data_IF_763103721275
#
_entry.id   IF_763103721275
#
_cell.length_a   1.000
_cell.length_b   1.000
_cell.length_c   1.000
_cell.angle_alpha   90.00
_cell.angle_beta   90.00
_cell.angle_gamma   90.00
#
_symmetry.space_group_name_H-M   'P 1'
#
loop_
_entity.id
_entity.type
_entity.pdbx_description
1 polymer ?
#
# COMPACT_ATOMS: atom_id res chain seq x y z
N UNK A 1 14.06 3.79 -25.20
CA UNK A 1 14.62 2.39 -24.95
C UNK A 1 15.79 2.43 -23.99
N UNK A 2 15.63 1.54 -23.02
CA UNK A 2 16.72 1.54 -21.83
C UNK A 2 16.81 0.04 -22.21
N UNK A 3 18.55 0.32 -22.10
CA UNK A 3 18.95 -1.03 -22.48
C UNK A 3 19.99 -0.61 -21.36
N UNK A 4 20.71 -2.46 -21.10
CA UNK A 4 21.50 -2.93 -19.34
C UNK A 4 22.33 -3.81 -20.05
N UNK A 5 23.19 -3.79 -20.01
CA UNK A 5 24.56 -4.91 -19.75
C UNK A 5 24.72 -5.29 -18.56
N UNK A 6 25.11 -6.21 -17.89
CA UNK A 6 25.90 -7.02 -17.03
C UNK A 6 27.41 -8.15 -17.42
N UNK A 7 27.90 -7.99 -16.88
CA UNK A 7 29.11 -9.15 -16.73
C UNK A 7 29.10 -9.88 -15.69
N UNK A 8 29.51 -11.16 -15.96
CA UNK A 8 30.01 -11.94 -14.53
C UNK A 8 31.46 -12.50 -14.83
N UNK A 9 32.12 -12.81 -13.78
CA UNK A 9 33.00 -13.52 -14.04
C UNK A 9 32.86 -14.33 -12.48
N UNK A 10 33.94 -16.15 -13.44
CA UNK A 10 33.95 -17.17 -12.18
C UNK A 10 35.03 -17.10 -12.53
N UNK A 11 35.90 -17.63 -11.44
CA UNK A 11 37.48 -18.39 -11.01
C UNK A 11 37.54 -19.32 -10.72
N UNK A 12 38.09 -20.44 -10.93
CA UNK A 12 38.02 -21.69 -10.81
C UNK A 12 38.71 -22.19 -9.26
N UNK A 13 37.80 -22.63 -8.63
CA UNK A 13 37.57 -22.70 -7.59
C UNK A 13 37.68 -21.67 -6.22
N UNK A 14 36.84 -20.71 -7.15
CA UNK A 14 36.73 -19.25 -6.66
C UNK A 14 35.35 -18.90 -6.27
N UNK A 15 35.04 -17.84 -5.95
CA UNK A 15 33.74 -17.42 -5.64
C UNK A 15 33.82 -16.49 -7.29
N UNK A 16 31.94 -16.65 -7.44
CA UNK A 16 31.65 -15.55 -8.94
C UNK A 16 31.19 -14.50 -7.77
N UNK A 17 31.31 -13.37 -9.72
CA UNK A 17 30.64 -12.01 -8.96
C UNK A 17 30.22 -11.69 -10.88
N UNK A 18 29.45 -10.27 -10.55
CA UNK A 18 28.96 -9.69 -11.49
C UNK A 18 29.34 -8.34 -11.22
N UNK A 19 29.33 -7.52 -12.04
CA UNK A 19 29.58 -6.06 -11.94
C UNK A 19 28.67 -5.33 -12.48
N UNK A 20 27.33 -4.91 -11.29
CA UNK A 20 25.97 -3.92 -11.56
C UNK A 20 26.71 -2.48 -11.01
N UNK A 21 26.52 -1.84 -12.12
CA UNK A 21 26.85 -0.23 -11.95
C UNK A 21 28.62 -0.20 -11.52
N UNK A 22 28.41 0.00 -10.61
CA UNK A 22 29.38 0.14 -10.02
C UNK A 22 29.98 -0.65 -8.90
N UNK A 23 28.95 -1.79 -8.65
CA UNK A 23 28.68 -2.57 -7.29
C UNK A 23 29.19 -4.11 -7.43
N UNK A 24 30.21 -3.70 -7.11
CA UNK A 24 30.25 -5.90 -6.90
C UNK A 24 29.47 -6.45 -6.42
N UNK A 25 28.37 -7.84 -7.06
CA UNK A 25 27.68 -8.42 -6.63
C UNK A 25 28.56 -9.85 -6.41
N UNK A 26 28.77 -10.38 -5.09
CA UNK A 26 29.66 -11.77 -5.25
C UNK A 26 28.37 -12.58 -4.88
N UNK A 27 28.47 -14.01 -5.67
CA UNK A 27 27.53 -14.89 -5.55
C UNK A 27 28.27 -16.52 -5.52
N UNK A 28 27.35 -17.23 -5.21
CA UNK A 28 27.92 -18.55 -5.09
C UNK A 28 26.71 -19.88 -5.51
N UNK A 29 27.12 -20.79 -5.77
CA UNK A 29 26.02 -22.01 -5.84
C UNK A 29 26.74 -23.09 -6.30
N UNK A 30 27.95 -23.66 -4.96
CA UNK A 30 28.35 -24.62 -4.95
C UNK A 30 27.96 -25.56 -3.95
N UNK A 31 27.49 -26.60 -3.57
CA UNK A 31 27.49 -27.65 -2.90
C UNK A 31 27.82 -27.68 -1.35
N UNK A 32 28.59 -27.09 -0.97
CA UNK A 32 29.59 -27.58 0.41
C UNK A 32 30.03 -25.92 0.82
N UNK A 33 28.84 -25.46 0.80
CA UNK A 33 28.87 -23.88 1.66
C UNK A 33 29.64 -23.39 2.27
N UNK A 34 29.91 -21.92 2.33
CA UNK A 34 30.21 -20.57 2.77
C UNK A 34 28.83 -20.49 2.92
N UNK A 35 27.64 -19.88 3.90
CA UNK A 35 26.82 -20.18 3.85
C UNK A 35 26.10 -18.40 4.09
N UNK A 36 26.86 -17.47 3.79
CA UNK A 36 26.86 -15.90 4.00
C UNK A 36 25.90 -15.33 2.45
N UNK A 37 26.85 -16.31 1.40
CA UNK A 37 26.88 -15.61 -0.27
C UNK A 37 25.45 -16.10 -0.62
N UNK A 38 24.65 -15.34 -1.67
CA UNK A 38 23.29 -15.29 -2.29
C UNK A 38 23.84 -16.31 -3.44
N UNK A 39 22.84 -17.19 -3.86
CA UNK A 39 22.72 -17.67 -5.08
C UNK A 39 22.15 -17.50 -6.01
N UNK A 40 22.02 -17.76 -7.45
CA UNK A 40 21.62 -17.33 -8.21
C UNK A 40 19.87 -17.36 -8.48
N UNK A 41 19.75 -18.27 -7.86
CA UNK A 41 17.65 -18.12 -7.31
C UNK A 41 17.50 -16.93 -6.67
N UNK A 42 18.55 -16.52 -5.33
CA UNK A 42 17.92 -15.50 -4.40
C UNK A 42 18.51 -14.24 -5.25
N UNK A 43 18.92 -13.98 -5.96
CA UNK A 43 19.91 -13.13 -6.78
C UNK A 43 18.58 -12.66 -7.61
N UNK A 44 18.27 -13.42 -8.33
CA UNK A 44 16.68 -13.26 -9.28
C UNK A 44 15.72 -13.11 -8.54
N UNK A 45 15.55 -13.23 -7.11
CA UNK A 45 14.24 -12.91 -6.33
C UNK A 45 14.63 -11.63 -6.12
N UNK A 46 15.62 -11.42 -5.78
CA UNK A 46 15.99 -10.02 -4.89
C UNK A 46 15.95 -8.64 -6.14
N UNK A 47 16.30 -9.27 -7.75
CA UNK A 47 16.31 -8.13 -8.34
C UNK A 47 14.45 -8.02 -8.75
N UNK A 48 13.79 -9.27 -8.76
CA UNK A 48 12.48 -8.93 -8.70
C UNK A 48 11.84 -7.84 -7.70
N UNK A 49 12.01 -8.36 -6.16
CA UNK A 49 11.26 -7.66 -5.26
C UNK A 49 12.21 -6.16 -5.36
N UNK A 50 13.04 -5.89 -5.84
CA UNK A 50 13.60 -4.64 -6.40
C UNK A 50 13.09 -3.42 -7.11
N UNK A 51 12.42 -4.64 -8.48
CA UNK A 51 11.81 -3.84 -8.99
C UNK A 51 9.98 -3.55 -8.54
N UNK A 52 9.76 -4.28 -7.57
CA UNK A 52 8.60 -4.45 -6.89
C UNK A 52 8.37 -3.43 -6.05
N UNK A 53 9.51 -3.27 -5.12
CA UNK A 53 9.95 -1.96 -4.17
C UNK A 53 9.83 -0.29 -5.26
N UNK A 54 10.50 -0.57 -6.20
CA UNK A 54 10.25 0.42 -6.75
C UNK A 54 9.34 0.82 -7.57
N UNK A 55 8.58 0.13 -8.02
CA UNK A 55 7.09 -0.04 -8.42
C UNK A 55 6.19 1.12 -7.72
N UNK A 56 6.16 -0.08 -6.12
CA UNK A 56 5.41 1.03 -5.46
C UNK A 56 5.92 2.15 -4.76
N UNK A 57 6.71 3.09 -4.83
CA UNK A 57 7.34 3.94 -4.89
C UNK A 57 6.70 5.11 -5.95
N UNK A 58 7.02 4.58 -7.06
CA UNK A 58 6.45 5.31 -8.36
C UNK A 58 5.14 5.48 -8.63
N UNK A 59 4.41 4.35 -7.83
CA UNK A 59 2.63 4.63 -8.22
C UNK A 59 2.59 5.13 -6.73
N UNK A 60 3.14 5.45 -5.77
CA UNK A 60 2.73 6.14 -4.95
C UNK A 60 3.20 7.61 -5.11
N UNK A 61 3.90 8.19 -5.84
CA UNK A 61 4.54 9.32 -6.34
C UNK A 61 3.33 9.81 -6.99
N UNK A 62 2.76 8.94 -8.62
CA UNK A 62 1.51 8.78 -9.66
C UNK A 62 0.13 9.30 -8.83
N UNK A 63 0.22 8.64 -8.21
CA UNK A 63 -1.25 8.10 -7.26
C UNK A 63 -1.13 9.37 -6.13
N UNK A 64 -0.30 9.75 -5.12
CA UNK A 64 -0.09 10.56 -4.58
C UNK A 64 -0.83 9.80 -2.96
N UNK A 65 -0.39 9.01 -3.34
CA UNK A 65 -0.95 8.15 -1.92
C UNK A 65 0.52 8.12 -1.15
N UNK A 66 0.36 8.51 -0.16
CA UNK A 66 1.57 8.41 1.31
C UNK A 66 1.20 7.07 1.37
N UNK A 67 2.95 6.08 1.94
CA UNK A 67 2.77 4.80 2.89
C UNK A 67 4.08 5.00 3.77
N UNK A 68 3.78 4.51 5.03
CA UNK A 68 4.52 4.51 5.64
C UNK A 68 5.81 3.45 5.27
N UNK A 69 5.51 2.43 5.08
CA UNK A 69 6.51 1.56 4.48
C UNK A 69 5.68 0.17 3.65
N UNK A 70 6.60 -0.33 3.14
CA UNK A 70 6.20 -1.04 2.19
C UNK A 70 6.66 -2.29 2.37
N UNK A 71 6.17 -3.77 1.99
CA UNK A 71 7.64 -4.94 2.27
C UNK A 71 7.11 -5.78 1.14
N UNK A 72 7.89 -6.57 0.23
CA UNK A 72 7.19 -7.77 -0.27
C UNK A 72 8.00 -9.06 0.60
N UNK A 73 7.22 -10.00 0.55
CA UNK A 73 8.13 -11.37 0.78
C UNK A 73 8.23 -12.22 -0.62
N UNK A 74 9.16 -12.86 -0.63
CA UNK A 74 9.55 -13.26 -2.35
C UNK A 74 9.55 -15.28 -1.78
N UNK A 75 8.92 -15.96 -2.66
CA UNK A 75 9.47 -17.31 -2.60
C UNK A 75 9.30 -17.72 -3.68
N UNK A 76 10.52 -18.54 -4.24
CA UNK A 76 10.59 -19.29 -5.61
C UNK A 76 10.74 -20.68 -5.26
N UNK A 77 10.17 -21.66 -6.17
CA UNK A 77 10.01 -22.97 -6.58
C UNK A 77 11.26 -23.02 -7.44
N UNK A 78 12.35 -23.80 -7.65
CA UNK A 78 12.72 -24.45 -8.73
C UNK A 78 12.61 -25.46 -8.70
N UNK A 79 12.41 -25.99 -9.98
CA UNK A 79 12.73 -27.39 -10.25
C UNK A 79 13.85 -27.97 -11.28
N UNK A 80 13.64 -29.61 -10.89
CA UNK A 80 15.43 -30.08 -10.93
C UNK A 80 15.71 -30.19 -12.65
N UNK A 81 14.29 -30.58 -13.25
CA UNK A 81 14.23 -31.63 -14.79
C UNK A 81 12.83 -30.91 -15.09
N UNK A 82 13.25 -30.14 -16.17
CA UNK A 82 14.37 -29.21 -16.79
C UNK A 82 14.71 -28.38 -15.31
N UNK A 83 15.63 -28.00 -14.96
CA UNK A 83 16.06 -26.63 -13.72
C UNK A 83 15.58 -25.23 -14.42
N UNK A 84 14.56 -25.29 -13.75
CA UNK A 84 14.02 -23.86 -14.03
C UNK A 84 13.36 -23.18 -12.49
N UNK A 85 13.15 -22.26 -12.38
CA UNK A 85 12.53 -21.34 -11.55
C UNK A 85 10.88 -21.31 -11.95
N UNK A 86 10.23 -22.46 -11.17
CA UNK A 86 8.89 -22.92 -11.98
C UNK A 86 7.81 -22.33 -11.20
N UNK A 87 7.98 -21.77 -10.34
CA UNK A 87 6.92 -20.75 -9.12
C UNK A 87 7.75 -19.77 -8.78
N UNK A 88 7.01 -18.49 -8.53
CA UNK A 88 7.33 -17.22 -7.63
C UNK A 88 6.08 -17.05 -6.94
N UNK A 89 5.92 -17.13 -5.87
CA UNK A 89 4.97 -16.48 -4.81
C UNK A 89 5.32 -15.24 -3.88
N UNK A 90 4.79 -14.44 -3.81
CA UNK A 90 4.99 -13.09 -3.26
C UNK A 90 3.66 -12.56 -2.37
N UNK A 91 4.17 -11.80 -1.20
CA UNK A 91 3.07 -11.57 -0.67
C UNK A 91 4.01 -9.43 -0.84
N UNK A 92 2.69 -8.78 -1.51
CA UNK A 92 3.03 -7.64 -1.04
C UNK A 92 2.24 -6.56 0.43
N UNK A 93 2.97 -6.21 1.01
CA UNK A 93 2.58 -5.11 2.39
C UNK A 93 2.88 -3.89 2.36
N UNK A 94 1.33 -3.14 2.05
CA UNK A 94 1.71 -1.41 1.78
C UNK A 94 0.69 -0.79 2.87
N UNK A 95 1.63 -0.45 3.83
CA UNK A 95 1.39 0.29 4.88
C UNK A 95 1.13 1.81 4.92
N UNK A 96 -0.27 2.32 4.96
CA UNK A 96 -0.83 3.38 4.53
C UNK A 96 -1.48 4.17 5.53
N UNK A 97 -1.60 5.39 5.52
CA UNK A 97 -2.72 6.33 6.54
C UNK A 97 -4.14 6.81 6.00
N UNK A 98 -4.66 6.17 4.94
CA UNK A 98 -5.53 6.58 4.45
C UNK A 98 -7.08 6.94 4.66
N UNK A 99 -6.88 6.24 6.24
CA UNK A 99 -8.13 6.18 6.53
C UNK A 99 -7.81 6.53 8.42
N UNK A 100 -6.56 7.00 8.83
CA UNK A 100 -5.92 7.44 9.80
C UNK A 100 -7.35 8.42 10.66
N UNK A 101 -8.13 9.27 10.05
CA UNK A 101 -8.99 9.71 11.12
C UNK A 101 -10.30 9.08 11.64
N UNK A 102 -10.43 7.69 10.58
CA UNK A 102 -11.85 7.23 10.45
C UNK A 102 -11.21 5.96 11.56
N UNK A 103 -9.83 5.44 12.01
CA UNK A 103 -9.47 4.79 12.91
C UNK A 103 -9.43 5.73 14.06
N UNK A 104 -9.06 6.38 14.47
CA UNK A 104 -9.19 7.56 15.65
C UNK A 104 -10.29 7.60 16.76
N UNK A 105 -11.59 7.38 15.42
CA UNK A 105 -12.43 7.74 15.37
C UNK A 105 -13.31 6.79 15.77
N UNK A 106 -12.86 5.63 15.63
CA UNK A 106 -13.08 4.68 15.83
C UNK A 106 -12.88 3.14 17.06
N UNK A 107 -11.50 3.72 17.12
CA UNK A 107 -10.95 3.26 18.49
C UNK A 107 -11.51 4.48 19.33
N UNK A 108 -11.42 5.70 19.54
CA UNK A 108 -12.33 6.66 20.82
C UNK A 108 -13.84 6.33 21.11
N UNK A 109 -14.32 5.15 20.33
CA UNK A 109 -15.43 5.21 20.23
C UNK A 109 -16.91 5.89 20.01
N UNK A 110 -16.18 7.06 19.18
CA UNK A 110 -17.09 8.44 19.22
C UNK A 110 -17.82 7.97 17.42
N UNK A 111 -17.19 7.05 16.36
CA UNK A 111 -18.20 6.58 15.40
C UNK A 111 -17.57 5.11 15.38
N UNK A 112 -18.60 4.42 14.62
CA UNK A 112 -18.13 3.05 13.72
C UNK A 112 -17.69 3.52 12.32
N UNK A 113 -16.45 2.69 12.02
CA UNK A 113 -16.56 2.78 10.21
C UNK A 113 -17.78 2.02 9.21
N UNK A 114 -17.90 2.29 8.17
CA UNK A 114 -18.83 1.60 7.31
C UNK A 114 -17.92 1.79 6.49
N UNK A 115 -17.94 0.38 5.22
CA UNK A 115 -17.18 0.18 3.97
C UNK A 115 -18.04 1.15 2.76
N UNK A 116 -17.19 1.87 2.55
CA UNK A 116 -17.82 2.71 1.26
C UNK A 116 -17.93 1.58 0.17
N UNK A 117 -17.08 0.97 0.05
CA UNK A 117 -16.50 0.32 -1.09
C UNK A 117 -18.17 -0.43 -1.40
N UNK A 118 -18.54 -1.01 -0.02
CA UNK A 118 -19.85 -2.29 -0.13
C UNK A 118 -21.18 -1.30 -0.46
N UNK A 119 -21.11 0.08 0.14
CA UNK A 119 -22.05 0.96 -0.37
C UNK A 119 -22.21 1.09 -1.93
N UNK A 120 -21.18 1.44 -2.55
CA UNK A 120 -20.84 1.73 -3.86
C UNK A 120 -21.36 0.73 -5.04
N UNK A 121 -21.45 -0.70 -4.67
CA UNK A 121 -21.64 -1.64 -5.03
C UNK A 121 -22.85 -2.10 -5.10
N UNK A 122 -23.98 -1.29 -3.89
CA UNK A 122 -25.09 -1.18 -3.63
C UNK A 122 -25.88 -2.27 -2.64
N UNK A 123 -24.84 -2.97 -1.95
CA UNK A 123 -24.46 -3.82 -0.64
C UNK A 123 -26.34 -3.17 0.26
N UNK A 124 -27.19 -4.13 0.08
CA UNK A 124 -28.39 -4.13 0.61
C UNK A 124 -27.96 -4.37 2.05
N UNK A 125 -27.56 -5.70 2.89
CA UNK A 125 -27.42 -5.83 4.00
C UNK A 125 -26.98 -4.81 4.95
N UNK A 126 -25.71 -4.07 4.50
CA UNK A 126 -25.54 -3.42 4.87
C UNK A 126 -25.84 -1.24 5.23
N UNK A 127 -26.26 -1.44 3.68
CA UNK A 127 -27.02 -0.32 3.59
C UNK A 127 -28.35 -0.46 4.48
N UNK A 128 -29.19 -1.47 4.69
CA UNK A 128 -30.37 -1.71 5.32
C UNK A 128 -30.03 -1.09 7.11
N UNK A 129 -28.85 -1.77 7.41
CA UNK A 129 -28.25 -1.94 8.68
C UNK A 129 -27.86 -0.28 9.45
N UNK A 130 -27.51 0.12 7.73
CA UNK A 130 -27.09 1.64 8.68
C UNK A 130 -27.70 2.46 8.50
N UNK A 131 -28.73 2.48 7.77
CA UNK A 131 -30.35 3.39 7.77
C UNK A 131 -31.04 3.09 9.10
N UNK A 132 -30.65 2.03 9.60
CA UNK A 132 -31.66 1.74 10.61
C UNK A 132 -31.29 2.21 12.23
N UNK A 133 -30.13 2.44 11.98
CA UNK A 133 -28.89 3.29 13.60
C UNK A 133 -29.72 4.14 13.44
N UNK A 134 -30.20 5.13 12.62
CA UNK A 134 -30.17 6.52 12.72
C UNK A 134 -29.34 7.86 13.03
N UNK A 135 -28.09 7.07 13.51
CA UNK A 135 -27.05 7.82 14.11
C UNK A 135 -27.01 8.52 12.21
N UNK A 136 -26.11 9.77 12.97
CA UNK A 136 -25.32 10.78 11.97
C UNK A 136 -24.28 10.03 11.22
N UNK A 137 -24.11 9.95 10.09
CA UNK A 137 -22.92 9.93 9.06
C UNK A 137 -21.64 10.46 8.84
N UNK A 138 -21.03 9.93 9.16
CA UNK A 138 -19.68 11.21 8.83
C UNK A 138 -18.90 10.81 7.66
N UNK A 139 -18.71 11.59 6.75
CA UNK A 139 -18.61 11.48 4.87
C UNK A 139 -16.83 12.31 5.24
N UNK A 140 -16.26 11.31 4.67
CA UNK A 140 -14.64 12.45 4.68
C UNK A 140 -14.07 12.16 3.24
N UNK A 141 -14.25 13.46 2.28
CA UNK A 141 -13.91 13.47 1.30
C UNK A 141 -12.73 14.61 0.86
N UNK A 142 -11.75 14.15 0.14
CA UNK A 142 -10.56 14.68 -0.12
C UNK A 142 -9.94 15.61 -1.24
N UNK A 143 -10.76 15.59 -2.03
CA UNK A 143 -11.34 16.28 -3.58
C UNK A 143 -12.50 16.73 -3.91
N UNK A 144 -12.18 17.99 -5.12
CA UNK A 144 -13.36 18.56 -5.65
C UNK A 144 -14.85 17.29 -5.40
N UNK A 145 -14.89 16.28 -5.83
CA UNK A 145 -15.19 15.53 -6.54
C UNK A 145 -16.50 15.00 -5.40
N UNK A 146 -15.86 14.89 -4.34
CA UNK A 146 -17.24 14.69 -3.32
C UNK A 146 -17.58 12.85 -3.67
N UNK A 147 -16.93 12.04 -4.25
CA UNK A 147 -17.02 10.89 -4.20
C UNK A 147 -17.76 9.79 -3.05
N UNK A 148 -17.62 10.15 -1.96
CA UNK A 148 -17.63 9.85 -0.54
C UNK A 148 -19.23 9.80 -0.65
N UNK A 149 -19.46 11.47 -0.49
CA UNK A 149 -21.09 11.89 -0.26
C UNK A 149 -21.94 11.34 -1.63
N UNK A 150 -21.38 11.85 -2.66
CA UNK A 150 -22.41 11.29 -3.57
C UNK A 150 -22.97 9.74 -3.79
N UNK A 151 -22.03 8.40 -3.49
CA UNK A 151 -22.16 7.48 -3.29
C UNK A 151 -23.34 7.30 -1.79
N UNK A 152 -23.23 8.19 -1.25
CA UNK A 152 -24.17 7.79 0.18
C UNK A 152 -25.24 8.24 -0.37
N UNK A 153 -25.29 9.38 -0.97
CA UNK A 153 -26.72 10.67 -1.50
C UNK A 153 -27.20 9.51 -2.72
N UNK A 154 -26.69 8.43 -3.35
CA UNK A 154 -27.23 7.85 -4.22
C UNK A 154 -28.03 6.78 -4.13
N UNK A 155 -27.60 6.24 -2.55
CA UNK A 155 -28.06 5.02 -2.31
C UNK A 155 -29.31 5.72 -0.84
N UNK A 156 -29.67 6.77 -1.57
CA UNK A 156 -30.69 7.81 -0.06
C UNK A 156 -30.30 8.00 1.34
N UNK A 157 -28.83 8.09 1.42
CA UNK A 157 -28.55 8.13 3.02
C UNK A 157 -28.48 9.69 3.30
N UNK A 158 -29.83 10.28 4.20
CA UNK A 158 -29.74 11.66 3.99
C UNK A 158 -29.19 12.19 5.73
N UNK A 159 -28.74 11.79 6.46
CA UNK A 159 -27.98 12.07 7.44
C UNK A 159 -26.84 12.31 7.59
N UNK A 160 -26.07 12.62 7.01
CA UNK A 160 -24.31 12.97 6.43
C UNK A 160 -24.12 14.01 7.04
N UNK A 161 -22.94 14.06 7.64
CA UNK A 161 -21.79 14.96 8.10
C UNK A 161 -20.92 15.14 7.18
N UNK A 162 -21.22 16.17 6.26
CA UNK A 162 -19.79 15.82 4.81
C UNK A 162 -18.72 17.17 5.78
N UNK A 163 -17.73 16.17 5.29
CA UNK A 163 -16.37 17.33 5.50
C UNK A 163 -15.91 17.02 4.02
N UNK A 164 -14.87 17.70 3.78
CA UNK A 164 -13.65 18.05 2.66
C UNK A 164 -12.65 18.09 3.49
N UNK A 165 -11.43 17.18 3.65
CA UNK A 165 -9.87 17.72 3.99
C UNK A 165 -9.06 18.86 3.35
N UNK A 166 -9.61 19.75 2.54
CA UNK A 166 -9.41 20.29 1.38
C UNK A 166 -9.94 21.91 2.62
N UNK A 167 -10.86 21.71 3.12
CA UNK A 167 -11.19 22.92 3.64
C UNK A 167 -10.49 23.08 5.31
N UNK A 168 -9.64 21.98 5.60
CA UNK A 168 -8.87 22.19 6.71
C UNK A 168 -7.16 22.33 6.02
N UNK A 169 -6.90 22.98 4.65
CA UNK A 169 -5.98 23.04 3.69
C UNK A 169 -5.37 21.39 3.42
N UNK A 170 -5.95 20.66 3.59
CA UNK A 170 -5.51 19.12 2.96
C UNK A 170 -5.62 18.80 1.65
N UNK A 171 -4.58 18.84 0.78
CA UNK A 171 -4.91 18.88 -0.24
C UNK A 171 -4.53 17.69 -0.92
N UNK A 172 -5.29 16.35 -1.01
CA UNK A 172 -4.79 15.30 -1.71
C UNK A 172 -3.74 15.24 -2.13
N UNK A 173 -2.48 14.72 -2.23
CA UNK A 173 -1.44 14.96 -3.09
C UNK A 173 -0.43 15.58 -3.01
N UNK A 174 -0.91 16.99 -1.88
CA UNK A 174 0.10 18.03 -2.10
C UNK A 174 0.56 18.33 -0.42
N UNK A 175 -0.42 17.77 0.36
CA UNK A 175 0.03 17.79 1.42
C UNK A 175 0.19 16.98 2.32
N UNK A 176 1.51 16.87 3.39
CA UNK A 176 1.77 15.75 3.93
C UNK A 176 1.11 15.38 5.02
N UNK A 177 0.67 14.37 5.48
CA UNK A 177 -0.04 13.92 6.92
C UNK A 177 0.75 14.23 8.16
N UNK A 178 -0.25 14.63 8.73
CA UNK A 178 0.52 15.22 10.16
C UNK A 178 -0.52 14.66 11.26
N UNK A 179 0.07 14.49 12.52
CA UNK A 179 -0.87 13.70 13.56
C UNK A 179 -1.86 15.70 14.20
N UNK A 180 -1.36 16.60 14.10
CA UNK A 180 -1.51 18.30 14.50
C UNK A 180 -3.06 17.95 13.41
N UNK A 181 -2.89 17.98 11.80
CA UNK A 181 -4.11 17.94 11.31
C UNK A 181 -5.06 17.02 11.07
N UNK A 182 -5.06 15.74 11.51
CA UNK A 182 -5.63 14.63 11.95
C UNK A 182 -6.33 15.12 13.37
N UNK A 183 -5.58 15.66 14.17
CA UNK A 183 -6.14 15.65 15.58
C UNK A 183 -7.24 16.83 15.40
N UNK A 184 -6.29 17.76 14.24
CA UNK A 184 -8.25 19.13 14.31
C UNK A 184 -8.86 18.38 13.21
N UNK A 185 -9.31 17.62 12.22
CA UNK A 185 -10.35 17.02 11.88
C UNK A 185 -11.25 16.09 12.98
N UNK A 186 -10.41 15.37 13.44
CA UNK A 186 -11.06 14.67 14.56
C UNK A 186 -11.75 15.58 15.76
N UNK A 187 -11.25 16.63 16.22
CA UNK A 187 -11.88 17.48 17.25
C UNK A 187 -13.18 18.29 16.99
N UNK A 188 -12.99 18.47 15.37
CA UNK A 188 -14.11 19.70 14.28
C UNK A 188 -15.28 18.18 14.38
N UNK A 189 -14.87 16.75 13.91
CA UNK A 189 -15.99 16.47 14.12
C UNK A 189 -16.71 15.54 15.19
N UNK A 190 -16.06 15.35 16.41
CA UNK A 190 -16.86 15.08 17.59
C UNK A 190 -17.86 16.68 18.24
N UNK A 191 -17.34 17.68 17.84
CA UNK A 191 -18.16 19.33 17.89
C UNK A 191 -18.88 18.74 17.43
N UNK A 192 -19.44 18.30 16.01
CA UNK A 192 -20.68 18.14 14.99
C UNK A 192 -21.32 17.41 15.41
N UNK A 193 -20.66 16.23 16.10
CA UNK A 193 -21.29 14.59 16.05
C UNK A 193 -22.34 14.75 17.94
N UNK A 194 -22.00 15.84 18.46
CA UNK A 194 -22.53 15.80 19.72
C UNK A 194 -23.95 16.46 19.52
#
# INVERSE_FOLDING_TARGET
MLRYEISASLQPGGKASAMANHTEIVFDATSDREKTLPNPAEILLTSLAACMMKNVQRYSEILHIPYRYARVSIQGVRAEHPPMMSEILYRLEVDTDVDEVGRRLSDSGDANMICLAKVAISDQPLIKKTKEQKSRIVVLDGCAFNCAEKILENEGFTNLIHLNTTDFGIVKGKTPVSNERIDAIVSHIKQMSQ
#
